data_IF_796437762734
#
_entry.id   IF_796437762734
#
_cell.length_a   1.000
_cell.length_b   1.000
_cell.length_c   1.000
_cell.angle_alpha   90.00
_cell.angle_beta   90.00
_cell.angle_gamma   90.00
#
_symmetry.space_group_name_H-M   'P 1'
#
loop_
_entity.id
_entity.type
_entity.pdbx_description
1 polymer ?
#
# COMPACT_ATOMS: atom_id res chain seq x y z
N UNK A 1 -7.32 -10.35 -7.87
CA UNK A 1 -6.48 -9.09 -7.00
C UNK A 1 -6.50 -8.28 -7.99
N UNK A 2 -7.18 -7.23 -7.80
CA UNK A 2 -6.57 -6.02 -8.98
C UNK A 2 -5.67 -5.40 -8.70
N UNK A 3 -5.45 -4.36 -9.54
CA UNK A 3 -4.05 -3.62 -9.57
C UNK A 3 -4.29 -2.30 -9.84
N UNK A 4 -4.00 -1.25 -8.29
CA UNK A 4 -4.11 -0.02 -8.85
C UNK A 4 -2.32 0.49 -9.08
N UNK A 5 -2.07 1.90 -9.76
CA UNK A 5 -1.20 2.21 -9.65
C UNK A 5 -0.76 3.46 -9.06
N UNK A 6 0.14 3.72 -7.85
CA UNK A 6 0.40 4.53 -7.14
C UNK A 6 1.23 5.57 -7.53
N UNK A 7 0.49 6.67 -8.70
CA UNK A 7 0.86 7.88 -9.06
C UNK A 7 0.31 8.58 -9.60
N UNK A 8 0.28 9.92 -9.63
CA UNK A 8 -0.74 10.97 -10.64
C UNK A 8 -0.29 11.45 -11.83
N UNK A 9 1.35 10.69 -12.35
CA UNK A 9 1.27 11.18 -13.69
C UNK A 9 1.12 10.11 -14.42
N UNK A 10 0.41 11.08 -15.58
CA UNK A 10 -0.64 10.86 -16.79
C UNK A 10 -0.17 9.69 -17.73
N UNK A 11 1.28 9.97 -17.85
CA UNK A 11 1.97 8.84 -18.72
C UNK A 11 2.20 7.68 -18.31
N UNK A 12 2.35 7.30 -16.82
CA UNK A 12 2.95 6.00 -16.54
C UNK A 12 0.97 5.70 -16.48
N UNK A 13 0.31 6.04 -15.94
CA UNK A 13 -1.42 5.70 -15.97
C UNK A 13 -1.62 5.56 -17.42
N UNK A 14 -1.67 5.65 -18.44
CA UNK A 14 -1.91 5.75 -19.73
C UNK A 14 -1.04 4.67 -20.58
N UNK A 15 0.19 4.65 -19.66
CA UNK A 15 0.91 3.70 -20.40
C UNK A 15 0.48 2.03 -19.55
N UNK A 16 0.14 2.30 -18.21
CA UNK A 16 -0.14 1.06 -17.53
C UNK A 16 -1.48 0.65 -17.74
N UNK A 17 -2.74 1.09 -18.56
CA UNK A 17 -4.09 1.28 -19.26
C UNK A 17 -3.34 0.91 -20.75
N UNK A 18 -2.62 0.87 -21.09
CA UNK A 18 -2.30 0.37 -22.25
C UNK A 18 -2.18 -1.08 -22.27
N UNK A 19 -1.49 -1.37 -21.10
CA UNK A 19 -1.06 -3.15 -20.73
C UNK A 19 -2.06 -3.57 -20.57
N UNK A 20 -3.40 -3.33 -20.48
CA UNK A 20 -4.28 -4.26 -20.04
C UNK A 20 -4.50 -4.31 -18.43
N UNK A 21 -4.02 -4.17 -17.62
CA UNK A 21 -3.92 -4.72 -16.46
C UNK A 21 -4.00 -3.91 -14.91
N UNK A 22 -5.02 -2.41 -15.87
CA UNK A 22 -4.83 -1.35 -14.68
C UNK A 22 -6.08 -1.30 -14.19
N UNK A 23 -6.50 -1.22 -12.62
CA UNK A 23 -8.19 -1.43 -12.28
C UNK A 23 -8.38 -0.37 -11.37
N UNK A 24 -7.52 0.72 -11.58
CA UNK A 24 -7.29 1.76 -10.81
C UNK A 24 -6.32 2.33 -10.48
N UNK A 25 -6.44 3.69 -9.55
CA UNK A 25 -5.81 4.36 -9.21
C UNK A 25 -5.74 4.89 -7.86
N UNK A 26 -4.37 4.89 -7.19
CA UNK A 26 -4.28 5.99 -6.23
C UNK A 26 -3.34 6.76 -5.85
N UNK A 27 -3.82 8.06 -5.85
CA UNK A 27 -3.19 9.48 -5.46
C UNK A 27 -3.09 9.59 -4.02
N UNK A 28 -2.28 10.84 -4.02
CA UNK A 28 -2.00 12.02 -3.44
C UNK A 28 -2.19 13.21 -3.60
N UNK A 29 -2.25 14.06 -2.55
CA UNK A 29 -1.76 15.22 -3.00
C UNK A 29 -0.30 16.00 -3.30
N UNK A 30 0.86 15.39 -2.69
CA UNK A 30 2.08 15.59 -3.06
C UNK A 30 2.29 14.60 -4.15
N UNK A 31 1.53 13.19 -4.62
CA UNK A 31 1.79 12.85 -6.04
C UNK A 31 1.01 13.92 -6.92
N UNK A 32 -0.30 14.42 -7.29
CA UNK A 32 -0.73 15.28 -8.30
C UNK A 32 -0.01 16.50 -8.29
N UNK A 33 0.46 17.25 -7.23
CA UNK A 33 1.20 18.16 -7.01
C UNK A 33 2.31 18.63 -8.13
N UNK A 34 3.07 17.08 -7.76
CA UNK A 34 4.73 17.09 -8.77
C UNK A 34 4.03 16.68 -9.77
N UNK A 35 3.09 15.72 -10.30
CA UNK A 35 2.80 15.79 -11.24
C UNK A 35 2.29 16.76 -12.30
N UNK A 36 1.52 17.71 -11.98
CA UNK A 36 1.47 18.62 -12.48
C UNK A 36 2.81 19.73 -12.79
N UNK A 37 3.23 20.04 -11.51
CA UNK A 37 4.58 20.97 -11.64
C UNK A 37 5.61 20.06 -12.83
N UNK A 38 5.42 18.74 -12.91
CA UNK A 38 6.52 17.99 -14.02
C UNK A 38 5.82 18.15 -15.46
N UNK A 39 4.65 18.53 -15.47
CA UNK A 39 4.21 18.87 -16.73
C UNK A 39 4.77 19.98 -17.81
N UNK A 40 4.87 19.54 -19.35
CA UNK A 40 5.28 20.31 -20.31
C UNK A 40 4.17 22.14 -20.07
N UNK A 41 3.32 21.30 -19.96
CA UNK A 41 2.06 22.48 -19.85
C UNK A 41 1.22 23.15 -19.09
N UNK A 42 1.19 24.24 -18.95
CA UNK A 42 0.48 25.14 -17.76
C UNK A 42 -1.04 24.75 -17.54
N UNK A 43 -1.22 23.11 -17.07
CA UNK A 43 -2.65 22.28 -16.54
C UNK A 43 -2.26 22.67 -15.22
N UNK A 44 -3.89 22.78 -15.02
CA UNK A 44 -4.42 23.60 -13.90
C UNK A 44 -4.57 22.00 -12.87
N UNK A 45 -4.14 22.23 -11.68
CA UNK A 45 -4.85 20.47 -10.95
C UNK A 45 -5.74 20.29 -10.86
N UNK A 46 -6.92 20.76 -11.39
CA UNK A 46 -8.05 20.22 -11.19
C UNK A 46 -8.27 19.38 -12.60
N UNK A 47 -8.06 20.21 -13.83
CA UNK A 47 -7.60 19.58 -15.25
C UNK A 47 -7.07 18.27 -15.52
N UNK A 48 -6.19 18.12 -14.64
CA UNK A 48 -4.66 17.12 -14.21
C UNK A 48 -6.07 15.95 -13.41
N UNK A 49 -6.75 16.11 -12.37
CA UNK A 49 -7.77 15.05 -11.63
C UNK A 49 -8.62 14.92 -12.47
N UNK A 50 -8.87 15.66 -13.74
CA UNK A 50 -10.22 14.79 -14.34
C UNK A 50 -9.53 14.12 -15.68
N UNK A 51 -8.37 14.72 -16.14
CA UNK A 51 -7.39 13.81 -16.96
C UNK A 51 -7.31 12.21 -16.51
N UNK A 52 -6.94 12.13 -14.94
CA UNK A 52 -6.44 11.01 -14.43
C UNK A 52 -8.28 10.12 -14.43
N UNK A 53 -9.43 10.70 -14.07
CA UNK A 53 -10.58 9.79 -13.89
C UNK A 53 -10.84 9.65 -15.21
N UNK A 54 -10.34 10.18 -16.59
CA UNK A 54 -11.24 9.93 -18.00
C UNK A 54 -10.36 8.87 -18.32
N UNK A 55 -8.91 8.19 -17.81
CA UNK A 55 -7.98 7.94 -17.90
C UNK A 55 -8.50 6.45 -17.54
N UNK A 56 -8.65 5.96 -16.84
CA UNK A 56 -8.98 4.77 -16.23
C UNK A 56 -10.55 4.73 -15.72
N UNK A 57 -10.67 3.58 -15.83
CA UNK A 57 -12.65 2.67 -15.95
C UNK A 57 -12.94 2.75 -13.87
N UNK A 58 -12.07 2.05 -13.94
CA UNK A 58 -12.11 1.80 -12.18
C UNK A 58 -11.51 2.98 -11.25
N UNK A 59 -11.67 2.56 -10.11
CA UNK A 59 -11.50 3.59 -8.87
C UNK A 59 -10.55 4.63 -8.65
N UNK A 60 -10.51 5.65 -8.13
CA UNK A 60 -9.90 6.72 -8.54
C UNK A 60 -9.48 7.40 -7.12
N UNK A 61 -8.69 7.21 -5.96
CA UNK A 61 -8.76 7.54 -4.57
C UNK A 61 -8.23 9.03 -4.96
N UNK A 62 -8.85 10.11 -4.23
CA UNK A 62 -8.44 11.41 -4.02
C UNK A 62 -8.50 11.70 -1.90
N UNK A 63 -7.31 12.56 -1.86
CA UNK A 63 -7.25 12.04 -0.64
C UNK A 63 -7.47 14.18 0.33
N UNK A 64 -8.25 13.53 1.37
CA UNK A 64 -8.58 15.28 2.23
C UNK A 64 -7.33 15.55 3.07
N UNK A 65 -6.79 16.97 3.35
CA UNK A 65 -6.06 17.32 3.92
C UNK A 65 -6.32 18.15 5.66
N UNK A 66 -7.65 18.53 5.33
CA UNK A 66 -8.47 18.42 6.59
C UNK A 66 -8.01 17.27 7.98
N UNK A 67 -7.96 17.47 9.29
CA UNK A 67 -7.81 16.87 10.23
C UNK A 67 -9.02 16.68 10.99
N UNK A 68 -9.97 17.82 11.53
CA UNK A 68 -11.30 17.51 11.94
C UNK A 68 -12.15 16.78 11.06
N UNK A 69 -13.23 16.13 12.03
CA UNK A 69 -14.49 15.36 11.49
C UNK A 69 -15.04 16.47 10.36
N UNK A 70 -15.82 17.44 11.16
CA UNK A 70 -16.62 18.37 9.93
C UNK A 70 -15.32 19.08 9.41
N UNK A 71 -14.66 19.11 9.04
CA UNK A 71 -13.40 19.92 7.94
C UNK A 71 -13.29 18.17 7.22
N UNK A 72 -13.07 17.58 7.38
CA UNK A 72 -12.47 16.28 6.60
C UNK A 72 -14.01 16.39 5.76
N UNK A 73 -15.02 15.93 6.38
CA UNK A 73 -16.63 15.71 5.50
C UNK A 73 -16.98 16.93 4.63
N UNK A 74 -16.94 18.12 4.93
CA UNK A 74 -16.89 19.14 4.29
C UNK A 74 -16.42 18.84 2.86
N UNK A 75 -15.04 18.96 2.99
CA UNK A 75 -13.95 18.71 1.98
C UNK A 75 -14.06 17.44 1.10
N UNK A 76 -14.51 16.04 1.98
CA UNK A 76 -14.85 15.10 1.16
C UNK A 76 -15.61 15.06 0.25
N UNK A 77 -16.81 16.13 0.73
CA UNK A 77 -18.31 16.44 -0.74
C UNK A 77 -17.64 17.26 -1.42
N UNK A 78 -17.11 18.05 -1.25
CA UNK A 78 -16.21 19.06 -2.50
C UNK A 78 -15.44 18.27 -2.88
N UNK A 79 -15.07 17.58 -2.58
CA UNK A 79 -14.03 16.65 -3.70
C UNK A 79 -14.80 15.74 -4.27
N UNK A 80 -15.84 15.08 -3.89
CA UNK A 80 -16.73 14.01 -4.64
C UNK A 80 -17.61 14.78 -5.59
N UNK A 81 -18.45 15.46 -4.80
CA UNK A 81 -19.50 16.43 -5.79
C UNK A 81 -18.93 17.40 -7.19
N UNK A 82 -17.47 17.63 -6.84
CA UNK A 82 -16.93 18.02 -8.14
C UNK A 82 -16.51 17.24 -9.38
N UNK A 83 -15.81 16.15 -8.56
CA UNK A 83 -15.08 15.25 -9.71
C UNK A 83 -15.92 13.88 -10.04
N UNK A 84 -16.79 13.12 -8.77
CA UNK A 84 -17.16 12.10 -9.34
C UNK A 84 -18.44 12.58 -10.77
N UNK A 85 -18.80 13.52 -11.17
CA UNK A 85 -19.71 13.53 -12.34
C UNK A 85 -18.70 13.23 -13.26
N UNK A 86 -17.59 13.42 -13.46
CA UNK A 86 -16.43 13.22 -14.47
C UNK A 86 -16.26 11.40 -15.14
N UNK A 87 -16.36 11.08 -14.16
CA UNK A 87 -15.95 9.53 -14.56
C UNK A 87 -17.01 8.48 -14.09
N UNK A 88 -17.69 8.68 -12.79
CA UNK A 88 -18.14 8.24 -11.72
C UNK A 88 -17.43 7.23 -10.89
N UNK A 89 -16.01 7.38 -10.65
CA UNK A 89 -14.97 6.34 -9.69
C UNK A 89 -14.37 7.02 -9.01
N UNK A 90 -14.56 8.16 -8.20
CA UNK A 90 -14.36 8.89 -6.92
C UNK A 90 -14.09 8.12 -5.67
N UNK A 91 -12.64 7.75 -5.28
CA UNK A 91 -13.11 7.51 -4.17
C UNK A 91 -12.56 8.08 -2.97
N UNK A 92 -13.31 8.65 -2.07
CA UNK A 92 -12.79 9.80 -0.87
C UNK A 92 -11.60 8.94 -0.06
N UNK A 93 -10.51 9.42 -0.07
CA UNK A 93 -9.52 8.62 0.95
C UNK A 93 -9.13 9.53 2.40
N UNK A 94 -9.22 8.80 3.50
CA UNK A 94 -9.37 9.79 4.51
C UNK A 94 -8.44 8.41 5.96
N UNK A 95 -7.73 9.88 6.20
CA UNK A 95 -6.43 9.12 7.00
C UNK A 95 -7.04 8.04 8.27
N UNK A 96 -7.36 7.37 8.81
CA UNK A 96 -7.55 6.46 10.00
C UNK A 96 -7.52 7.35 11.51
N UNK A 97 -6.45 7.82 12.11
CA UNK A 97 -6.57 8.89 13.04
C UNK A 97 -5.39 10.05 12.40
N UNK A 98 -5.98 10.93 12.99
CA UNK A 98 -5.19 12.39 12.39
C UNK A 98 -4.15 13.08 13.53
N UNK A 99 -3.88 12.35 14.64
CA UNK A 99 -2.87 12.35 15.95
C UNK A 99 -1.56 13.17 15.41
N UNK A 100 -1.27 13.89 15.86
CA UNK A 100 -0.09 14.36 15.59
C UNK A 100 1.19 14.06 16.37
N UNK A 101 0.94 13.63 17.73
CA UNK A 101 1.72 13.45 18.66
C UNK A 101 1.47 11.78 19.18
N UNK A 102 2.45 11.15 19.28
CA UNK A 102 2.44 9.66 20.05
C UNK A 102 1.77 9.72 21.04
N UNK A 103 1.49 10.69 22.32
CA UNK A 103 0.32 10.24 23.01
C UNK A 103 -1.08 10.64 23.05
N UNK A 104 -1.42 10.75 22.12
CA UNK A 104 -3.09 11.51 21.30
C UNK A 104 -3.05 10.33 20.33
N UNK A 105 -4.52 9.95 20.46
CA UNK A 105 -4.88 9.10 19.87
C UNK A 105 -6.59 9.89 19.67
N UNK A 106 -6.80 10.39 18.43
CA UNK A 106 -7.94 11.06 17.65
C UNK A 106 -9.05 9.65 16.97
N UNK A 107 -10.47 10.04 17.11
CA UNK A 107 -11.09 9.40 16.10
C UNK A 107 -11.97 10.27 15.25
N UNK A 108 -11.15 11.20 14.67
CA UNK A 108 -11.66 12.13 13.53
C UNK A 108 -11.67 11.69 12.70
N UNK A 109 -10.95 10.72 12.17
CA UNK A 109 -11.29 9.68 10.84
C UNK A 109 -12.14 9.34 10.71
N UNK A 110 -12.26 7.96 12.16
CA UNK A 110 -13.18 7.25 12.05
C UNK A 110 -14.70 7.63 11.94
N UNK A 111 -15.05 8.73 12.54
CA UNK A 111 -16.19 9.82 12.81
C UNK A 111 -16.84 10.03 11.32
N UNK A 112 -15.26 10.72 10.20
CA UNK A 112 -16.19 11.14 8.71
C UNK A 112 -16.05 9.73 8.01
N UNK A 113 -15.14 8.71 8.47
CA UNK A 113 -15.50 7.62 7.72
C UNK A 113 -16.97 6.89 7.86
N UNK A 114 -17.71 7.09 8.47
CA UNK A 114 -18.81 6.54 9.21
C UNK A 114 -19.65 7.69 8.67
N UNK A 115 -19.68 8.80 8.66
CA UNK A 115 -20.26 10.01 8.23
C UNK A 115 -20.69 10.41 6.25
N UNK A 116 -19.56 9.39 6.04
CA UNK A 116 -19.77 9.62 4.62
C UNK A 116 -19.86 8.25 3.85
N UNK A 117 -19.72 7.28 4.52
CA UNK A 117 -20.36 5.90 4.20
C UNK A 117 -22.04 6.04 4.32
N UNK A 118 -22.54 6.93 5.23
CA UNK A 118 -24.02 7.11 5.30
C UNK A 118 -24.44 7.55 4.49
N UNK A 119 -23.75 8.46 3.86
CA UNK A 119 -24.04 9.63 2.57
C UNK A 119 -24.02 8.67 1.77
N UNK A 120 -23.57 7.66 1.44
CA UNK A 120 -22.84 6.52 -0.14
C UNK A 120 -21.90 7.16 -0.51
N UNK A 121 -20.71 7.85 0.02
CA UNK A 121 -19.76 8.61 -0.63
C UNK A 121 -18.80 7.31 -0.26
N UNK A 122 -18.38 6.72 -1.48
CA UNK A 122 -17.34 5.41 -1.25
C UNK A 122 -16.04 5.98 -0.37
N UNK A 123 -15.46 5.04 0.43
CA UNK A 123 -13.98 5.73 1.17
C UNK A 123 -12.92 5.24 1.80
N UNK A 124 -12.05 5.18 1.30
CA UNK A 124 -10.94 4.59 1.37
C UNK A 124 -10.26 5.16 2.27
N UNK A 125 -10.19 4.08 3.42
CA UNK A 125 -9.38 4.64 4.94
C UNK A 125 -7.82 4.11 4.69
N UNK A 126 -6.89 5.16 4.86
CA UNK A 126 -5.34 5.02 4.72
C UNK A 126 -4.61 5.26 6.04
N UNK A 127 -3.46 5.34 6.16
CA UNK A 127 -2.70 5.11 7.08
C UNK A 127 -2.63 4.24 8.52
N UNK A 128 -3.42 3.30 7.73
CA UNK A 128 -3.14 1.96 8.64
C UNK A 128 -1.93 1.64 8.40
N UNK A 129 -1.78 1.48 9.52
CA UNK A 129 -0.16 0.46 10.63
C UNK A 129 -0.68 -0.29 11.42
N UNK A 130 -1.67 -1.08 12.11
CA UNK A 130 -1.83 -2.09 12.70
C UNK A 130 -3.47 -2.62 12.10
N UNK A 131 -3.51 -3.80 12.70
CA UNK A 131 -4.58 -4.32 12.33
C UNK A 131 -6.07 -4.05 13.01
N UNK A 132 -5.63 -3.64 13.95
CA UNK A 132 -7.39 -3.06 14.95
C UNK A 132 -7.86 -1.80 14.29
N UNK A 133 -7.01 -1.05 13.32
CA UNK A 133 -7.56 0.40 12.65
C UNK A 133 -7.93 -0.14 11.39
N UNK A 134 -7.67 -1.31 10.91
CA UNK A 134 -8.24 -1.67 9.69
C UNK A 134 -9.70 -1.73 10.48
N UNK A 135 -10.01 -2.62 11.39
CA UNK A 135 -11.36 -3.28 12.27
C UNK A 135 -11.95 -2.24 12.52
N UNK A 136 -11.55 -1.05 12.66
CA UNK A 136 -12.07 0.16 12.97
C UNK A 136 -12.81 0.81 11.98
N UNK A 137 -11.99 0.97 10.64
CA UNK A 137 -12.03 1.89 9.43
C UNK A 137 -13.62 0.71 8.86
N UNK A 138 -13.41 -0.82 8.99
CA UNK A 138 -14.73 -1.70 8.31
C UNK A 138 -15.82 -1.24 9.01
N UNK A 139 -15.67 -1.59 10.46
CA UNK A 139 -16.88 -1.18 11.60
C UNK A 139 -17.32 0.17 11.21
N UNK A 140 -16.41 1.57 10.29
CA UNK A 140 -17.30 2.21 10.19
C UNK A 140 -17.80 2.89 8.77
N UNK A 141 -17.99 1.85 8.07
CA UNK A 141 -18.49 1.01 6.60
C UNK A 141 -17.28 1.83 5.78
N UNK A 142 -15.91 2.16 5.73
CA UNK A 142 -15.39 2.29 4.93
C UNK A 142 -15.29 1.09 3.91
N UNK A 143 -15.26 1.33 2.33
CA UNK A 143 -15.36 0.81 1.36
C UNK A 143 -13.86 -0.07 1.12
N UNK A 144 -12.55 1.27 1.42
CA UNK A 144 -11.48 0.17 0.96
C UNK A 144 -10.76 0.20 2.53
N UNK A 145 -9.77 -0.27 3.37
CA UNK A 145 -8.78 0.02 3.69
C UNK A 145 -6.92 -0.34 3.52
N UNK A 146 -6.41 0.63 3.31
CA UNK A 146 -5.10 0.99 3.22
C UNK A 146 -3.97 0.61 3.87
N UNK A 147 -3.59 -0.73 4.67
CA UNK A 147 -2.58 -0.99 4.89
C UNK A 147 -0.93 -0.98 4.93
N UNK A 148 -0.13 0.47 5.07
CA UNK A 148 0.86 0.55 4.84
C UNK A 148 2.28 -0.42 4.92
N UNK A 149 2.31 -1.07 3.98
CA UNK A 149 3.35 -2.36 4.20
C UNK A 149 4.87 -1.98 4.34
N UNK A 150 5.52 -1.22 3.28
CA UNK A 150 6.83 -0.60 3.49
C UNK A 150 7.24 0.28 4.61
N UNK A 151 5.96 1.50 4.98
CA UNK A 151 6.10 2.05 6.06
C UNK A 151 6.45 0.94 7.44
N UNK A 152 5.53 -0.03 7.88
CA UNK A 152 6.21 -1.20 8.44
C UNK A 152 7.45 -1.82 8.72
N UNK A 153 7.75 -2.21 7.43
CA UNK A 153 8.72 -2.83 7.07
C UNK A 153 9.97 -1.89 7.66
N UNK A 154 9.93 -0.56 6.59
CA UNK A 154 11.06 0.64 7.70
C UNK A 154 11.01 0.85 8.94
N UNK A 155 9.79 0.87 9.83
CA UNK A 155 9.26 0.68 11.29
C UNK A 155 10.55 -0.41 11.96
N UNK A 156 10.07 -1.69 11.28
CA UNK A 156 10.65 -2.66 12.44
C UNK A 156 11.78 -3.08 12.44
N UNK A 157 12.67 -2.34 10.92
CA UNK A 157 14.01 -2.25 10.85
C UNK A 157 14.72 -1.08 11.64
N UNK A 158 14.29 -0.16 12.16
CA UNK A 158 14.92 0.58 12.72
C UNK A 158 14.68 0.14 14.04
N UNK A 159 13.85 -0.15 14.76
CA UNK A 159 13.87 -1.14 16.02
C UNK A 159 15.44 -1.84 16.23
N UNK A 160 16.05 -2.28 15.72
CA UNK A 160 16.67 -2.87 15.32
C UNK A 160 18.46 -2.58 14.60
N UNK A 161 18.29 -0.38 14.53
CA UNK A 161 19.49 0.09 14.74
C UNK A 161 19.56 0.16 12.85
N UNK A 162 18.42 -0.47 12.21
CA UNK A 162 19.13 -0.13 10.39
C UNK A 162 17.86 1.01 10.00
N UNK A 163 18.92 2.04 9.17
CA UNK A 163 18.15 3.11 8.57
C UNK A 163 18.27 3.01 7.59
N UNK A 164 17.02 3.21 6.88
CA UNK A 164 16.65 3.55 5.43
C UNK A 164 17.36 4.55 4.60
N UNK A 165 18.80 3.87 3.76
CA UNK A 165 19.56 5.49 3.08
C UNK A 165 20.57 5.54 3.72
N UNK A 166 21.25 4.54 4.53
CA UNK A 166 21.94 4.48 5.65
C UNK A 166 22.72 3.12 5.12
N UNK A 167 22.01 2.25 5.86
CA UNK A 167 22.02 0.37 6.10
C UNK A 167 21.47 0.00 4.37
N UNK A 168 20.33 0.30 3.67
CA UNK A 168 19.89 0.14 2.65
C UNK A 168 18.78 0.93 1.59
N UNK A 169 18.81 0.72 0.86
CA UNK A 169 18.62 1.26 -0.10
C UNK A 169 16.56 1.36 -0.10
N UNK A 170 16.13 2.28 -0.83
CA UNK A 170 14.45 2.10 -1.23
C UNK A 170 14.39 1.27 -1.99
N UNK A 171 12.93 0.25 -1.89
CA UNK A 171 12.91 -1.17 -2.53
C UNK A 171 14.02 -2.51 -1.94
N UNK A 172 14.62 -2.00 -0.74
CA UNK A 172 14.91 -3.01 -0.27
C UNK A 172 13.76 -4.24 -0.02
N UNK A 173 13.66 -5.33 -0.01
CA UNK A 173 12.53 -6.72 0.93
C UNK A 173 13.56 -6.53 2.16
N UNK A 174 12.15 -6.57 2.93
CA UNK A 174 12.77 -7.01 4.80
C UNK A 174 12.33 -8.33 4.45
N UNK A 175 13.62 -9.39 5.42
CA UNK A 175 13.55 -10.17 5.49
C UNK A 175 13.51 -10.46 7.18
N UNK A 176 11.77 -10.98 7.31
CA UNK A 176 11.16 -11.16 8.98
C UNK A 176 11.73 -12.38 9.24
N UNK A 177 11.88 -13.33 8.56
CA UNK A 177 12.29 -14.92 9.10
C UNK A 177 13.91 -14.74 9.59
N UNK A 178 14.64 -13.73 8.80
CA UNK A 178 15.98 -13.78 9.37
C UNK A 178 15.99 -12.77 10.34
N UNK A 179 15.37 -11.76 10.57
CA UNK A 179 15.25 -10.84 11.62
C UNK A 179 14.84 -11.42 13.05
N UNK A 180 13.73 -12.38 12.88
CA UNK A 180 13.11 -13.38 14.02
C UNK A 180 14.06 -14.73 14.48
N UNK A 181 14.72 -15.20 13.51
CA UNK A 181 15.91 -15.89 14.14
C UNK A 181 17.22 -14.94 14.82
N UNK A 182 17.51 -13.83 14.47
CA UNK A 182 18.43 -12.69 15.25
C UNK A 182 17.82 -12.80 16.54
N UNK A 183 16.53 -12.31 17.02
CA UNK A 183 16.00 -11.86 17.87
C UNK A 183 15.95 -13.13 18.90
N UNK A 184 15.75 -14.66 18.30
CA UNK A 184 15.35 -15.25 18.92
C UNK A 184 17.31 -15.62 19.92
N UNK A 185 18.00 -15.96 18.90
CA UNK A 185 19.41 -16.21 19.23
C UNK A 185 19.84 -14.99 20.50
N UNK A 186 19.49 -13.64 19.98
CA UNK A 186 20.04 -12.53 21.09
C UNK A 186 19.22 -12.87 22.34
N UNK A 187 18.06 -13.23 22.28
CA UNK A 187 16.83 -13.35 23.73
C UNK A 187 17.84 -14.65 24.48
N UNK A 188 18.28 -16.06 23.73
CA UNK A 188 18.40 -16.72 24.41
C UNK A 188 19.96 -16.80 25.40
N UNK A 189 20.30 -16.03 24.30
CA UNK A 189 22.27 -14.95 25.02
C UNK A 189 21.80 -14.38 26.26
N UNK A 190 20.49 -13.42 26.14
CA UNK A 190 20.54 -12.72 27.64
C UNK A 190 19.73 -13.69 28.26
N UNK A 191 18.97 -14.52 28.36
CA UNK A 191 18.31 -15.55 29.36
C UNK A 191 19.29 -16.21 29.94
N UNK A 192 20.36 -16.82 28.98
CA UNK A 192 20.86 -18.34 29.22
C UNK A 192 21.50 -18.29 30.79
N UNK A 193 21.47 -17.22 31.48
CA UNK A 193 21.91 -17.29 32.75
C UNK A 193 21.07 -17.03 33.85
N UNK A 194 19.59 -16.15 33.37
CA UNK A 194 19.09 -15.98 34.60
C UNK A 194 17.60 -16.47 35.05
N UNK A 195 17.23 -16.29 35.72
CA UNK A 195 16.11 -17.04 36.19
C UNK A 195 14.83 -16.67 35.95
N UNK A 196 13.93 -16.88 35.19
CA UNK A 196 12.51 -16.94 35.01
C UNK A 196 11.78 -15.92 35.35
N UNK A 197 11.91 -15.91 36.87
CA UNK A 197 11.60 -14.77 37.90
C UNK A 197 12.04 -13.47 37.62
N UNK A 198 12.85 -13.18 37.12
CA UNK A 198 14.14 -12.10 36.54
C UNK A 198 13.43 -11.34 35.20
N UNK A 199 13.10 -12.53 34.60
CA UNK A 199 13.51 -12.09 32.75
C UNK A 199 12.31 -11.73 32.94
N UNK A 200 10.91 -11.99 32.73
CA UNK A 200 9.46 -11.20 32.21
C UNK A 200 9.56 -10.21 33.31
N UNK A 201 9.44 -8.85 32.69
CA UNK A 201 8.54 -7.80 32.92
C UNK A 201 9.99 -7.09 33.95
N UNK A 202 11.07 -7.59 34.16
CA UNK A 202 12.14 -7.13 35.45
C UNK A 202 13.14 -6.61 34.82
N UNK A 203 13.70 -7.58 33.37
CA UNK A 203 14.70 -7.64 32.66
C UNK A 203 14.34 -6.44 31.22
N UNK A 204 15.09 -5.24 31.45
CA UNK A 204 15.11 -4.30 30.85
C UNK A 204 15.88 -4.58 29.26
N UNK A 205 16.51 -5.18 29.42
CA UNK A 205 17.59 -5.59 27.88
C UNK A 205 17.29 -6.77 27.13
N UNK A 206 16.10 -8.07 27.91
CA UNK A 206 15.53 -9.23 27.31
C UNK A 206 14.40 -8.38 26.87
N UNK A 207 13.48 -7.75 27.59
CA UNK A 207 12.49 -7.07 27.04
C UNK A 207 12.35 -5.85 25.85
N UNK A 208 13.59 -5.18 25.78
CA UNK A 208 14.10 -4.60 24.52
C UNK A 208 14.18 -5.61 23.58
N UNK A 209 15.32 -6.72 23.78
CA UNK A 209 15.49 -7.34 22.57
C UNK A 209 14.31 -8.29 22.27
N UNK A 210 13.39 -8.73 22.99
CA UNK A 210 11.89 -9.20 22.62
C UNK A 210 11.28 -8.40 21.48
N UNK A 211 11.20 -6.90 21.51
CA UNK A 211 10.48 -5.73 20.75
C UNK A 211 11.71 -5.56 19.52
N UNK A 212 12.48 -6.36 19.69
CA UNK A 212 13.30 -6.32 18.25
C UNK A 212 12.41 -6.85 17.00
N UNK A 213 12.30 -5.98 15.86
CA UNK A 213 11.56 -6.62 14.57
C UNK A 213 10.17 -7.01 15.21
N UNK A 214 9.30 -5.96 16.24
CA UNK A 214 8.08 -6.30 16.36
C UNK A 214 7.27 -5.19 16.84
N UNK A 215 5.97 -5.00 16.34
CA UNK A 215 5.41 -3.88 16.55
C UNK A 215 3.67 -4.46 17.36
N UNK A 216 3.97 -4.70 18.63
CA UNK A 216 3.06 -5.61 19.57
C UNK A 216 1.82 -7.10 18.27
N UNK A 217 3.16 -7.47 17.93
CA UNK A 217 3.03 -9.12 17.37
C UNK A 217 3.16 -8.95 16.00
N UNK A 218 3.01 -7.64 15.21
CA UNK A 218 3.27 -7.31 13.81
C UNK A 218 4.62 -7.48 13.28
N UNK A 219 5.36 -8.50 12.63
CA UNK A 219 6.73 -8.94 12.14
C UNK A 219 7.24 -7.87 10.96
N UNK A 220 6.12 -7.78 10.24
CA UNK A 220 6.53 -7.02 9.21
C UNK A 220 5.54 -6.38 8.27
N UNK A 221 5.54 -5.73 7.46
CA UNK A 221 4.46 -5.29 6.00
C UNK A 221 3.71 -6.52 5.71
N UNK A 222 3.92 -7.54 4.91
CA UNK A 222 3.61 -8.73 5.36
C UNK A 222 2.31 -9.12 6.15
N UNK A 223 3.39 -9.29 6.94
CA UNK A 223 2.33 -9.90 8.46
C UNK A 223 1.13 -9.01 8.74
N UNK A 224 1.31 -8.05 8.87
CA UNK A 224 0.29 -7.05 9.21
C UNK A 224 -1.05 -7.02 8.21
N UNK A 225 -0.76 -7.09 6.67
CA UNK A 225 -1.65 -7.46 5.63
C UNK A 225 -2.47 -9.10 6.05
N UNK A 226 -1.39 -10.20 6.63
CA UNK A 226 -2.26 -11.22 7.01
C UNK A 226 -3.13 -10.95 8.01
N UNK A 227 -2.86 -10.43 8.81
CA UNK A 227 -3.70 -10.38 10.20
C UNK A 227 -4.93 -9.47 10.33
N UNK A 228 -4.54 -8.51 9.08
CA UNK A 228 -5.47 -7.44 8.54
C UNK A 228 -6.68 -8.52 7.85
N UNK A 229 -6.17 -9.34 6.52
CA UNK A 229 -7.13 -10.36 6.17
C UNK A 229 -7.58 -11.13 6.84
N UNK A 230 -7.32 -12.01 7.89
CA UNK A 230 -7.38 -13.00 8.73
C UNK A 230 -9.03 -12.23 9.56
N UNK A 231 -8.49 -10.92 10.16
CA UNK A 231 -8.96 -10.22 10.91
C UNK A 231 -10.58 -10.04 10.63
N UNK A 232 -10.95 -9.31 9.09
CA UNK A 232 -11.86 -9.19 8.07
C UNK A 232 -12.39 -10.34 7.67
N UNK A 233 -11.60 -11.28 7.46
CA UNK A 233 -12.66 -12.75 6.94
C UNK A 233 -13.36 -13.19 7.93
N UNK A 234 -12.96 -12.87 9.67
CA UNK A 234 -13.94 -13.45 10.43
C UNK A 234 -15.28 -12.96 10.51
N UNK A 235 -15.41 -11.94 9.81
CA UNK A 235 -16.75 -11.12 9.83
C UNK A 235 -17.17 -10.39 8.82
N UNK A 236 -18.78 -10.60 8.84
CA UNK A 236 -19.43 -9.78 7.55
C UNK A 236 -18.96 -8.75 7.07
N UNK A 237 -17.93 -8.16 6.78
CA UNK A 237 -17.31 -6.89 6.00
C UNK A 237 -17.53 -6.79 4.71
N UNK A 238 -18.23 -5.83 3.75
CA UNK A 238 -17.92 -5.54 2.40
C UNK A 238 -16.43 -4.83 2.23
N UNK A 239 -15.75 -4.72 3.09
CA UNK A 239 -14.86 -3.86 3.31
C UNK A 239 -13.60 -4.14 2.68
N UNK A 240 -12.80 -4.05 1.45
CA UNK A 240 -11.55 -4.73 0.25
C UNK A 240 -10.32 -3.82 0.93
N UNK A 241 -9.54 -4.89 0.69
CA UNK A 241 -7.85 -4.09 1.52
C UNK A 241 -8.01 -3.76 0.24
N UNK A 242 -6.46 -2.73 0.17
CA UNK A 242 -5.67 -2.12 -0.29
C UNK A 242 -4.35 -2.30 -0.15
N UNK A 243 -3.50 -2.97 -0.18
CA UNK A 243 -2.08 -3.58 0.15
C UNK A 243 -1.63 -2.01 -0.60
N UNK A 244 -0.70 -1.17 0.35
CA UNK A 244 0.02 0.16 0.17
C UNK A 244 0.98 0.10 0.44
N UNK A 245 1.63 1.33 -0.01
CA UNK A 245 3.17 1.76 0.27
C UNK A 245 3.85 0.33 -0.08
N UNK A 246 3.33 -0.40 -1.31
CA UNK A 246 4.71 -1.79 -1.75
C UNK A 246 5.66 -1.15 -2.38
N UNK A 247 6.39 -1.75 -2.06
CA UNK A 247 8.12 -1.43 -2.18
C UNK A 247 8.84 -2.36 -3.15
N UNK A 248 8.37 -3.80 -3.40
CA UNK A 248 9.15 -4.26 -4.43
C UNK A 248 7.98 -5.40 -5.01
N UNK A 249 8.62 -6.12 -6.12
CA UNK A 249 7.53 -7.25 -6.97
C UNK A 249 7.39 -8.50 -6.05
N UNK A 250 8.14 -8.99 -5.05
CA UNK A 250 8.05 -10.07 -4.03
C UNK A 250 6.91 -9.58 -3.40
N UNK A 251 6.64 -8.23 -2.33
CA UNK A 251 5.70 -8.10 -1.56
C UNK A 251 4.40 -8.26 -2.65
N UNK A 252 4.52 -7.83 -3.81
CA UNK A 252 3.36 -7.83 -4.88
C UNK A 252 2.79 -8.99 -4.41
N UNK A 253 3.82 -10.32 -5.00
CA UNK A 253 3.51 -11.59 -4.59
C UNK A 253 2.58 -12.16 -3.56
N UNK A 254 3.31 -11.76 -2.47
CA UNK A 254 2.81 -12.24 -1.38
C UNK A 254 1.37 -11.49 -0.87
N UNK A 255 1.54 -10.26 -0.94
CA UNK A 255 -0.26 -10.15 -1.33
C UNK A 255 -0.90 -10.51 -2.26
N UNK A 256 -0.73 -10.83 -3.37
CA UNK A 256 -1.68 -11.91 -4.16
C UNK A 256 -2.18 -13.11 -3.25
N UNK A 257 -0.76 -13.53 -3.07
CA UNK A 257 -0.77 -14.86 -2.15
C UNK A 257 -1.48 -15.53 -1.10
N UNK A 258 -1.52 -14.00 0.06
CA UNK A 258 -2.64 -13.92 1.59
C UNK A 258 -3.85 -13.87 0.99
N UNK A 259 -4.43 -13.04 -0.44
CA UNK A 259 -5.37 -13.09 -1.61
C UNK A 259 -5.62 -11.54 -0.81
N UNK A 260 -5.17 -10.83 -0.72
CA UNK A 260 -5.70 -9.12 -0.82
C UNK A 260 -6.50 -8.69 -1.56
N UNK A 261 -7.47 -8.39 -1.81
CA UNK A 261 -8.59 -7.94 -3.10
C UNK A 261 -7.98 -6.62 -3.64
N UNK A 262 -7.00 -5.69 -3.56
CA UNK A 262 -6.34 -4.82 -4.56
C UNK A 262 -4.65 -4.51 -4.33
N UNK A 263 -3.91 -5.00 -4.78
CA UNK A 263 -2.75 -3.86 -3.99
C UNK A 263 -2.12 -2.68 -5.41
N UNK A 264 -1.95 -1.10 -4.56
CA UNK A 264 -1.38 -0.37 -5.16
C UNK A 264 0.19 -0.15 -5.11
N UNK A 265 0.18 -0.04 -6.66
CA UNK A 265 2.22 -0.29 -6.81
C UNK A 265 2.65 0.79 -7.42
N UNK A 266 3.65 1.15 -6.88
CA UNK A 266 4.50 2.30 -8.05
C UNK A 266 4.43 1.78 -9.27
N UNK A 267 4.73 2.63 -10.20
CA UNK A 267 4.58 2.01 -11.90
C UNK A 267 5.83 1.05 -12.01
N UNK A 268 7.49 1.89 -11.11
CA UNK A 268 8.33 0.88 -11.73
C UNK A 268 8.78 -0.39 -11.20
N UNK A 269 7.42 -0.75 -9.77
CA UNK A 269 7.89 -2.08 -9.56
C UNK A 269 6.85 -2.86 -10.12
N UNK A 270 5.65 -2.04 -11.13
CA UNK A 270 4.96 -2.86 -11.98
C UNK A 270 5.77 -3.40 -13.28
N UNK A 271 6.64 -2.65 -13.29
CA UNK A 271 7.58 -2.96 -14.47
C UNK A 271 8.74 -3.83 -14.28
N UNK A 272 9.08 -3.79 -13.26
CA UNK A 272 10.35 -5.26 -12.04
C UNK A 272 9.18 -6.25 -12.04
N UNK A 273 7.74 -6.38 -11.76
CA UNK A 273 7.23 -7.61 -11.85
C UNK A 273 7.52 -8.54 -12.96
N UNK A 274 7.58 -7.90 -13.94
CA UNK A 274 7.17 -8.91 -15.47
C UNK A 274 9.25 -8.91 -16.20
N UNK A 275 9.88 -8.49 -15.02
CA UNK A 275 11.19 -9.06 -15.56
C UNK A 275 12.27 -9.99 -15.21
N UNK A 276 12.25 -10.75 -15.84
CA UNK A 276 12.87 -12.21 -15.52
C UNK A 276 13.75 -12.91 -16.30
N UNK A 277 14.97 -12.95 -16.10
CA UNK A 277 16.25 -13.28 -16.79
C UNK A 277 16.23 -14.66 -17.19
N UNK A 278 15.32 -15.49 -17.12
CA UNK A 278 15.04 -16.69 -17.65
C UNK A 278 14.09 -16.72 -18.71
N UNK A 279 12.98 -15.89 -18.28
CA UNK A 279 12.39 -15.13 -19.89
C UNK A 279 12.71 -14.37 -20.61
N UNK A 280 13.98 -13.43 -20.84
CA UNK A 280 15.11 -13.24 -21.41
C UNK A 280 15.76 -14.36 -22.19
N UNK A 281 16.45 -15.02 -21.77
CA UNK A 281 16.77 -16.38 -22.71
C UNK A 281 16.29 -16.97 -23.07
N UNK A 282 14.51 -17.28 -22.81
CA UNK A 282 13.58 -18.38 -23.53
C UNK A 282 13.75 -17.96 -24.71
N UNK A 283 12.94 -16.34 -25.10
CA UNK A 283 13.33 -15.19 -25.66
C UNK A 283 14.37 -15.26 -26.92
N UNK A 284 15.55 -15.20 -26.34
CA UNK A 284 16.73 -15.20 -27.38
C UNK A 284 16.72 -16.73 -28.03
N UNK A 285 16.73 -17.91 -27.51
CA UNK A 285 16.49 -18.85 -27.91
C UNK A 285 15.69 -19.09 -29.06
N UNK A 286 14.33 -18.94 -28.51
CA UNK A 286 12.95 -18.44 -29.65
C UNK A 286 12.91 -17.44 -31.27
N UNK A 287 14.03 -16.63 -30.67
CA UNK A 287 14.57 -16.00 -31.90
C UNK A 287 15.70 -16.64 -33.29
N UNK A 288 16.37 -17.13 -32.09
CA UNK A 288 17.79 -18.03 -32.66
C UNK A 288 16.75 -19.58 -33.30
N UNK A 289 15.58 -20.01 -32.81
CA UNK A 289 15.01 -20.88 -33.64
C UNK A 289 13.95 -20.87 -35.01
N UNK A 290 13.70 -19.15 -35.37
CA UNK A 290 12.75 -18.83 -36.12
C UNK A 290 13.81 -19.54 -37.68
N UNK A 291 12.67 -20.02 -37.84
CA UNK A 291 13.14 -21.20 -39.69
C UNK A 291 12.40 -19.76 -40.37
N UNK A 292 13.06 -19.82 -41.57
CA UNK A 292 12.60 -18.75 -42.93
C UNK A 292 10.92 -19.43 -42.97
N UNK A 293 11.12 -20.48 -43.33
CA UNK A 293 9.53 -21.08 -43.99
C UNK A 293 8.62 -20.55 -43.14
N UNK A 294 9.22 -20.68 -41.85
CA UNK A 294 7.89 -20.18 -40.90
C UNK A 294 7.29 -18.88 -40.93
N UNK A 295 8.54 -18.00 -41.44
CA UNK A 295 8.28 -16.89 -41.30
C UNK A 295 7.19 -16.73 -42.80
N UNK A 296 8.33 -16.57 -43.83
CA UNK A 296 7.61 -16.49 -45.07
C UNK A 296 6.13 -16.87 -45.36
N UNK A 297 5.45 -18.04 -44.20
CA UNK A 297 4.16 -18.41 -44.04
C UNK A 297 3.62 -17.38 -43.49
N UNK A 298 3.88 -16.60 -42.56
CA UNK A 298 3.50 -15.27 -41.75
C UNK A 298 2.98 -14.36 -42.55
N UNK A 299 4.62 -14.41 -43.67
CA UNK A 299 4.55 -12.86 -44.18
C UNK A 299 3.53 -12.98 -45.59
N UNK A 300 2.66 -13.74 -45.82
CA UNK A 300 2.04 -14.22 -47.07
C UNK A 300 0.87 -14.06 -47.19
N UNK A 301 0.41 -13.08 -46.54
CA UNK A 301 -0.72 -12.60 -46.30
C UNK A 301 -1.01 -10.51 -46.57
#
# INVERSE_FOLDING_TARGET
MDIFVDTANLEEIKEAESWGILDGVTTNPSLIKRAVDSADDDISLEAHIKEILNTVDGPVSLEVTEVKHEEMVEEAETLYDRFDPVNQNVVVKIPINTAMEETEDDFEGVKAIKTLSEKGIPVNCTLVMKPNQALMAAKAGAEYVSPFLGRIDDYVRKQIGLERGEDYPKGTYYPENLVDRIRDLELQRNISEKDPEEIVYKDQDTMETFGWGNDEGVLSGIDLLWSIKNILDNYPYDTEIIAASIRTARQVRQCAEIGAEIATIPFDVIEDMMAHHKTREGMKSFDDDVIPEYKELLEGQ
#
